data_IF_466323166253
#
_entry.id   IF_466323166253
#
_cell.length_a   1.000
_cell.length_b   1.000
_cell.length_c   1.000
_cell.angle_alpha   90.00
_cell.angle_beta   90.00
_cell.angle_gamma   90.00
#
_symmetry.space_group_name_H-M   'P 1'
#
loop_
_entity.id
_entity.type
_entity.pdbx_description
1 polymer ?
#
# COMPACT_ATOMS: atom_id res chain seq x y z
N UNK A 1 19.56 -4.68 6.98
CA UNK A 1 20.70 -5.64 6.38
C UNK A 1 20.59 -5.66 4.36
N UNK A 2 18.80 -6.02 4.17
CA UNK A 2 18.65 -6.01 2.91
C UNK A 2 18.78 -4.64 2.20
N UNK A 3 18.95 -3.59 2.95
CA UNK A 3 19.22 -1.76 2.86
C UNK A 3 20.77 -2.40 1.96
N UNK A 4 21.45 -2.27 2.94
CA UNK A 4 22.87 -2.73 2.54
C UNK A 4 23.42 -3.59 1.42
N UNK A 5 22.56 -4.87 1.11
CA UNK A 5 23.09 -5.09 0.44
C UNK A 5 21.96 -4.62 -1.01
N UNK A 6 22.02 -3.84 -1.34
CA UNK A 6 21.12 -2.89 -3.03
C UNK A 6 22.16 -2.10 -3.34
N UNK A 7 22.39 -2.76 -4.91
CA UNK A 7 22.87 -2.00 -5.81
C UNK A 7 22.93 -0.88 -5.60
N UNK A 8 24.16 -0.16 -5.97
CA UNK A 8 24.26 1.57 -5.42
C UNK A 8 23.79 2.13 -7.06
N UNK A 9 23.08 3.05 -6.77
CA UNK A 9 22.81 3.92 -8.00
C UNK A 9 24.18 4.63 -8.75
N UNK A 10 24.07 5.56 -9.43
CA UNK A 10 24.98 6.62 -9.65
C UNK A 10 25.01 7.62 -8.57
N UNK A 11 26.13 8.01 -8.07
CA UNK A 11 25.86 8.68 -7.07
C UNK A 11 25.70 8.34 -5.38
N UNK A 12 25.38 7.30 -5.67
CA UNK A 12 25.68 6.51 -3.76
C UNK A 12 24.32 6.70 -3.69
N UNK A 13 23.84 6.49 -1.96
CA UNK A 13 23.26 6.37 -1.34
C UNK A 13 23.23 6.64 0.00
N UNK A 14 22.31 7.46 0.43
CA UNK A 14 22.65 7.74 2.14
C UNK A 14 21.00 6.83 2.89
N UNK A 15 21.73 6.33 3.95
CA UNK A 15 19.91 5.45 5.14
C UNK A 15 19.71 5.86 5.94
N UNK A 16 18.41 6.59 5.69
CA UNK A 16 17.94 7.35 7.06
C UNK A 16 16.96 6.20 7.46
N UNK A 17 17.19 6.24 9.08
CA UNK A 17 15.77 5.55 9.36
C UNK A 17 15.54 5.90 10.53
N UNK A 18 14.15 5.99 10.46
CA UNK A 18 13.14 7.07 11.34
C UNK A 18 12.47 6.22 12.29
N UNK A 19 12.76 6.61 13.47
CA UNK A 19 13.15 5.79 14.45
C UNK A 19 12.10 5.78 15.77
N UNK A 20 10.89 5.69 16.27
CA UNK A 20 9.79 6.35 17.00
C UNK A 20 10.26 5.88 18.10
N UNK A 21 11.34 6.47 18.67
CA UNK A 21 11.87 5.86 19.89
C UNK A 21 11.72 4.78 20.52
N UNK A 22 12.62 3.86 19.92
CA UNK A 22 11.68 2.42 20.37
C UNK A 22 12.76 1.94 21.16
N UNK A 23 11.87 0.90 22.03
CA UNK A 23 12.32 0.51 23.72
C UNK A 23 13.09 -1.41 23.16
N UNK A 24 12.99 -1.54 22.26
CA UNK A 24 12.76 -3.26 22.40
C UNK A 24 14.47 -3.62 21.66
N UNK A 25 15.37 -2.41 21.86
CA UNK A 25 16.96 -2.32 21.70
C UNK A 25 16.82 -2.32 19.80
N UNK A 26 15.78 -1.86 18.92
CA UNK A 26 15.74 -1.79 17.77
C UNK A 26 17.00 -0.46 17.74
N UNK A 27 16.56 0.59 18.71
CA UNK A 27 17.69 1.63 18.37
C UNK A 27 18.97 1.83 18.68
N UNK A 28 19.36 1.09 19.51
CA UNK A 28 20.87 0.11 19.43
C UNK A 28 21.28 -0.18 18.51
N UNK A 29 20.78 -1.31 17.99
CA UNK A 29 21.15 -1.96 16.54
C UNK A 29 21.37 -1.35 15.25
N UNK A 30 20.13 0.17 15.52
CA UNK A 30 20.67 0.98 14.74
C UNK A 30 22.13 1.72 14.54
N UNK A 31 21.95 2.23 15.43
CA UNK A 31 23.06 3.01 15.86
C UNK A 31 24.12 2.52 16.11
N UNK A 32 24.48 1.47 16.23
CA UNK A 32 25.85 0.24 16.11
C UNK A 32 26.07 0.40 14.30
N UNK A 33 25.00 0.19 13.46
CA UNK A 33 24.94 0.02 12.39
C UNK A 33 25.77 1.29 11.69
N UNK A 34 25.32 2.56 12.39
CA UNK A 34 25.79 3.58 11.86
C UNK A 34 27.35 4.02 12.16
N UNK A 35 27.61 3.50 13.50
CA UNK A 35 28.95 3.34 13.53
C UNK A 35 29.86 2.57 12.55
N UNK A 36 29.54 1.69 12.14
CA UNK A 36 30.17 0.51 11.05
C UNK A 36 30.19 1.34 9.45
N UNK A 37 29.02 1.58 9.32
CA UNK A 37 28.61 2.58 8.25
C UNK A 37 27.91 3.57 7.81
N UNK A 38 28.83 4.73 7.53
CA UNK A 38 28.51 6.33 8.06
C UNK A 38 27.66 6.47 6.84
N UNK A 39 26.60 5.73 5.76
CA UNK A 39 25.49 6.10 4.99
C UNK A 39 24.42 5.77 5.76
N UNK A 40 24.65 5.11 7.11
CA UNK A 40 23.57 5.24 8.03
C UNK A 40 23.56 6.08 9.23
N UNK A 41 22.21 6.91 9.28
CA UNK A 41 21.83 7.75 9.96
C UNK A 41 20.47 7.04 10.65
N UNK A 42 20.44 7.80 11.93
CA UNK A 42 18.93 7.72 12.75
C UNK A 42 18.76 9.02 13.15
N UNK A 43 17.18 8.68 12.84
CA UNK A 43 16.09 10.44 12.50
C UNK A 43 15.32 10.18 13.90
N UNK A 44 15.28 10.25 14.72
CA UNK A 44 14.34 10.66 16.31
C UNK A 44 12.84 11.16 15.06
N UNK A 45 11.76 10.42 15.65
CA UNK A 45 10.43 9.97 15.21
C UNK A 45 9.60 10.08 16.75
N UNK A 46 9.82 11.22 17.17
CA UNK A 46 8.86 11.29 18.94
C UNK A 46 7.52 11.56 18.85
N UNK A 47 6.83 11.43 17.42
CA UNK A 47 4.85 11.27 17.72
C UNK A 47 5.19 10.00 17.33
N UNK A 48 6.16 8.85 16.57
CA UNK A 48 6.07 7.37 16.68
C UNK A 48 4.79 7.11 15.58
N UNK A 49 4.21 7.92 15.03
CA UNK A 49 3.77 7.76 13.65
C UNK A 49 4.65 7.57 12.00
N UNK A 50 3.76 6.60 10.97
CA UNK A 50 4.54 6.59 10.14
C UNK A 50 4.54 8.01 9.55
N UNK A 51 3.62 9.08 8.85
CA UNK A 51 3.74 10.23 8.62
C UNK A 51 4.85 11.17 9.12
N UNK A 52 5.01 10.91 10.40
CA UNK A 52 5.63 12.04 11.68
C UNK A 52 7.41 11.60 10.93
N UNK A 53 7.30 10.21 10.85
CA UNK A 53 8.74 9.49 10.71
C UNK A 53 9.21 9.72 9.23
N UNK A 54 8.73 9.76 8.27
CA UNK A 54 8.35 10.00 6.78
C UNK A 54 8.72 11.33 6.72
N UNK A 55 8.37 12.29 7.02
CA UNK A 55 8.40 13.76 7.05
C UNK A 55 9.98 14.07 7.94
N UNK A 56 10.09 13.82 9.21
CA UNK A 56 11.53 13.93 9.55
C UNK A 56 12.52 13.43 8.83
N UNK A 57 12.38 12.02 8.00
CA UNK A 57 13.75 11.48 7.21
C UNK A 57 13.72 12.53 6.41
N UNK A 58 13.17 12.61 5.32
CA UNK A 58 12.81 13.69 4.27
C UNK A 58 13.41 15.35 4.58
N UNK A 59 13.17 15.55 5.54
CA UNK A 59 13.42 16.81 5.81
C UNK A 59 15.16 16.60 6.07
N UNK A 60 15.78 15.46 6.64
CA UNK A 60 16.93 15.73 7.33
C UNK A 60 17.68 14.87 5.81
N UNK A 61 16.75 14.51 5.17
CA UNK A 61 17.39 13.81 3.50
C UNK A 61 18.47 14.75 3.06
N UNK A 62 19.72 14.44 2.06
CA UNK A 62 20.34 15.19 1.32
C UNK A 62 20.55 14.75 0.03
N UNK A 63 20.47 13.82 -0.37
CA UNK A 63 19.94 13.22 -1.65
C UNK A 63 18.69 14.19 -2.51
N UNK A 64 19.08 14.19 -3.80
CA UNK A 64 17.56 14.54 -4.62
C UNK A 64 16.59 13.64 -4.99
N UNK A 65 16.64 12.47 -4.79
CA UNK A 65 15.59 11.12 -4.29
C UNK A 65 15.86 10.53 -3.39
N UNK A 66 14.13 10.87 -3.64
CA UNK A 66 14.11 9.88 -2.09
C UNK A 66 13.21 8.18 -2.47
N UNK A 67 13.76 7.27 -1.79
CA UNK A 67 13.03 5.91 -1.62
C UNK A 67 12.85 5.33 -0.08
N UNK A 68 11.26 5.08 -0.54
CA UNK A 68 10.88 4.67 0.73
C UNK A 68 11.19 2.86 0.37
N UNK A 69 11.38 2.30 2.31
CA UNK A 69 11.57 1.32 2.31
C UNK A 69 11.35 0.91 3.55
N UNK A 70 10.36 -0.46 3.68
CA UNK A 70 9.36 -0.30 5.42
C UNK A 70 10.69 -1.68 5.78
N UNK A 71 10.77 -1.65 6.66
CA UNK A 71 11.49 -2.77 7.59
C UNK A 71 11.17 -4.19 6.95
N UNK A 72 9.79 -4.68 6.90
CA UNK A 72 8.84 -5.74 6.69
C UNK A 72 8.94 -5.96 5.35
N UNK A 73 9.14 -5.37 4.33
CA UNK A 73 9.27 -5.58 3.08
C UNK A 73 10.52 -6.41 2.77
N UNK A 74 10.71 -7.28 1.50
CA UNK A 74 11.58 -7.43 1.03
C UNK A 74 11.82 -7.19 -0.24
N UNK A 75 12.76 -7.25 -0.89
CA UNK A 75 13.48 -6.06 -1.94
C UNK A 75 14.37 -6.95 -2.96
N UNK A 76 13.87 -7.08 -4.32
CA UNK A 76 15.05 -7.35 -5.55
C UNK A 76 16.28 -6.74 -5.01
N UNK A 77 17.85 -6.85 -5.21
CA UNK A 77 19.13 -6.28 -5.03
C UNK A 77 19.29 -5.10 -5.66
N UNK A 78 18.39 -4.50 -6.71
CA UNK A 78 18.49 -3.69 -7.76
C UNK A 78 16.92 -2.69 -7.89
N UNK A 79 16.59 -2.76 -6.54
CA UNK A 79 15.28 -2.08 -6.21
C UNK A 79 15.44 -0.95 -6.49
N UNK A 80 16.59 -0.22 -5.69
CA UNK A 80 16.96 1.43 -5.75
C UNK A 80 17.49 1.58 -7.22
N UNK A 81 18.20 1.21 -7.47
CA UNK A 81 18.69 1.17 -8.87
C UNK A 81 17.20 1.55 -9.76
N UNK A 82 15.96 0.51 -9.99
CA UNK A 82 15.12 0.36 -10.52
C UNK A 82 14.37 2.12 -10.36
N UNK A 83 14.25 1.90 -9.01
CA UNK A 83 13.62 2.95 -8.90
C UNK A 83 13.96 4.34 -9.61
N UNK A 84 15.47 4.63 -9.45
CA UNK A 84 15.78 6.15 -9.65
C UNK A 84 16.09 5.65 -11.28
N UNK A 85 16.36 5.22 -12.17
CA UNK A 85 16.27 4.55 -13.62
C UNK A 85 14.49 5.14 -13.87
N UNK A 86 13.84 4.62 -13.35
CA UNK A 86 11.93 5.10 -13.98
C UNK A 86 11.95 5.83 -13.64
N UNK A 87 12.25 7.04 -12.22
CA UNK A 87 12.02 8.01 -11.94
C UNK A 87 12.44 9.35 -13.29
N UNK A 88 13.93 8.97 -13.16
CA UNK A 88 14.21 9.93 -14.45
C UNK A 88 13.76 9.49 -15.78
N UNK A 89 13.84 8.24 -16.46
CA UNK A 89 13.38 7.96 -17.76
C UNK A 89 11.63 8.49 -17.92
N UNK A 90 10.76 8.15 -17.05
CA UNK A 90 9.49 8.62 -17.08
C UNK A 90 9.12 10.01 -16.94
N UNK A 91 10.19 10.40 -16.34
CA UNK A 91 9.85 12.34 -15.63
C UNK A 91 8.85 12.58 -14.53
N UNK A 92 8.64 11.15 -13.93
CA UNK A 92 7.31 10.78 -12.91
C UNK A 92 7.39 11.61 -12.03
N UNK A 93 6.40 11.72 -11.10
CA UNK A 93 6.88 12.75 -9.53
C UNK A 93 6.55 11.35 -8.80
N UNK A 94 6.11 10.59 -8.83
CA UNK A 94 6.57 9.09 -7.58
C UNK A 94 6.64 7.81 -9.07
N UNK A 95 7.23 7.10 -8.48
CA UNK A 95 7.44 5.67 -9.55
C UNK A 95 7.43 4.38 -8.20
N UNK A 96 7.03 3.30 -8.61
CA UNK A 96 6.84 2.04 -8.02
C UNK A 96 6.75 0.89 -8.14
N UNK A 97 6.60 -0.57 -8.03
CA UNK A 97 6.40 -1.08 -8.45
C UNK A 97 5.23 -1.87 -7.96
N UNK A 98 4.17 -3.03 -8.50
CA UNK A 98 3.54 -3.56 -8.14
C UNK A 98 3.26 -3.99 -6.84
N UNK A 99 2.16 -4.34 -6.07
CA UNK A 99 2.53 -4.93 -4.95
C UNK A 99 1.84 -6.06 -5.37
N UNK A 100 3.12 -6.79 -4.29
CA UNK A 100 3.19 -8.18 -4.85
C UNK A 100 3.15 -8.36 -3.16
N UNK A 101 2.38 -9.73 -2.82
CA UNK A 101 2.22 -10.14 -1.60
C UNK A 101 2.83 -11.68 -1.56
N UNK A 102 3.79 -11.80 -0.90
CA UNK A 102 4.51 -12.98 -0.83
C UNK A 102 4.20 -14.00 1.01
N UNK A 103 3.22 -14.88 1.08
CA UNK A 103 2.79 -16.02 2.30
C UNK A 103 3.66 -17.16 2.43
N UNK A 104 4.28 -17.17 4.07
CA UNK A 104 4.81 -18.86 4.27
C UNK A 104 3.82 -19.33 5.04
N UNK A 105 3.24 -20.61 4.32
CA UNK A 105 2.00 -21.39 5.12
C UNK A 105 0.84 -20.86 4.56
N UNK A 106 -0.36 -22.08 4.56
CA UNK A 106 -1.42 -22.39 3.72
C UNK A 106 -2.36 -20.94 3.80
N UNK A 107 -2.64 -20.15 4.98
CA UNK A 107 -3.44 -19.04 5.49
C UNK A 107 -2.69 -18.02 4.46
N UNK A 108 -1.54 -17.69 4.70
CA UNK A 108 -0.51 -16.01 4.18
C UNK A 108 -0.61 -16.54 2.55
N UNK A 109 -0.60 -18.03 2.15
CA UNK A 109 -0.52 -18.22 0.42
C UNK A 109 -1.97 -17.69 -0.40
N UNK A 110 -2.94 -17.79 0.80
CA UNK A 110 -4.71 -18.00 0.31
C UNK A 110 -4.45 -16.06 0.41
N UNK A 111 -4.28 -15.54 1.52
CA UNK A 111 -4.57 -14.46 1.47
C UNK A 111 -3.24 -13.23 0.30
N UNK A 112 -2.56 -14.01 -0.17
CA UNK A 112 -1.43 -13.56 -1.16
C UNK A 112 -1.98 -13.95 -2.69
N UNK A 113 -2.59 -14.70 -2.57
CA UNK A 113 -3.58 -15.20 -3.76
C UNK A 113 -4.58 -14.25 -3.83
N UNK A 114 -5.38 -14.19 -2.80
CA UNK A 114 -6.68 -12.42 -2.86
C UNK A 114 -6.11 -11.27 -3.20
N UNK A 115 -4.99 -10.95 -2.82
CA UNK A 115 -4.21 -9.62 -3.51
C UNK A 115 -3.97 -9.74 -4.77
N UNK A 116 -4.05 -10.41 -5.52
CA UNK A 116 -3.87 -10.59 -7.01
C UNK A 116 -5.24 -10.85 -7.74
N UNK A 117 -5.77 -11.31 -6.68
CA UNK A 117 -7.42 -11.22 -7.65
C UNK A 117 -8.14 -9.57 -7.57
N UNK A 118 -8.35 -10.00 -9.03
CA UNK A 118 -8.96 -8.26 -9.87
C UNK A 118 -10.24 -8.09 -9.11
N UNK A 119 -11.17 -9.65 -8.96
CA UNK A 119 -12.79 -9.05 -7.61
C UNK A 119 -11.87 -8.72 -5.96
N UNK A 120 -11.00 -9.03 -6.04
CA UNK A 120 -10.34 -8.65 -4.27
C UNK A 120 -10.35 -7.56 -4.00
N UNK A 121 -9.13 -7.29 -5.04
CA UNK A 121 -8.63 -5.86 -4.88
C UNK A 121 -9.49 -4.62 -6.08
N UNK A 122 -10.18 -4.93 -6.23
CA UNK A 122 -11.33 -3.89 -7.39
C UNK A 122 -11.01 -3.41 -8.41
N UNK A 123 -10.02 -4.24 -9.11
CA UNK A 123 -8.95 -4.27 -10.80
C UNK A 123 -8.24 -3.31 -10.50
N UNK A 124 -8.11 -2.69 -8.94
CA UNK A 124 -6.75 -2.17 -9.02
C UNK A 124 -5.18 -2.03 -10.17
N UNK A 125 -4.94 -1.26 -10.63
CA UNK A 125 -3.79 -1.62 -11.28
C UNK A 125 -2.74 -1.60 -10.56
N UNK A 126 -2.63 -1.18 -9.66
CA UNK A 126 -1.15 -1.55 -8.46
C UNK A 126 -1.28 -2.28 -8.42
N UNK A 127 -2.22 -3.46 -8.58
CA UNK A 127 -1.72 -5.28 -7.91
C UNK A 127 -1.76 -6.01 -9.18
N UNK A 128 -1.82 -5.38 -10.63
CA UNK A 128 -1.29 -5.71 -11.82
C UNK A 128 0.29 -5.96 -12.10
N UNK A 129 0.36 -7.52 -11.81
CA UNK A 129 2.32 -7.36 -11.92
C UNK A 129 2.78 -7.70 -12.83
N UNK A 130 2.09 -7.39 -14.52
CA UNK A 130 2.70 -7.00 -15.60
C UNK A 130 2.86 -5.56 -15.86
N UNK A 131 1.62 -4.44 -15.80
CA UNK A 131 1.58 -3.54 -15.55
C UNK A 131 2.41 -2.45 -15.64
N UNK A 132 2.52 -2.16 -16.74
CA UNK A 132 3.49 -0.37 -17.02
C UNK A 132 2.43 0.64 -17.13
N UNK A 133 2.91 1.73 -16.55
CA UNK A 133 2.16 3.06 -16.73
C UNK A 133 1.13 3.65 -15.95
N UNK A 134 0.74 4.63 -15.80
CA UNK A 134 0.16 5.76 -14.71
C UNK A 134 -0.77 4.72 -13.99
N UNK A 135 -0.99 4.96 -12.66
CA UNK A 135 -1.56 4.61 -11.80
C UNK A 135 -2.26 5.02 -10.55
N UNK A 136 -3.34 5.11 -9.86
CA UNK A 136 -3.68 6.14 -8.58
C UNK A 136 -2.90 5.89 -7.53
N UNK A 137 -2.16 4.87 -6.61
CA UNK A 137 -0.92 4.69 -6.28
C UNK A 137 -0.18 3.70 -6.51
N UNK A 138 0.94 3.77 -5.15
CA UNK A 138 2.06 2.91 -5.97
C UNK A 138 2.29 1.92 -4.20
N UNK A 139 3.10 0.58 -4.17
CA UNK A 139 3.71 0.14 -3.21
C UNK A 139 4.94 0.86 -2.80
N UNK A 140 5.18 1.50 -2.07
CA UNK A 140 5.88 2.58 -1.14
C UNK A 140 6.31 3.57 -1.77
N UNK A 141 6.98 3.43 -2.74
CA UNK A 141 7.18 4.74 -3.95
C UNK A 141 9.09 4.98 -3.57
N UNK A 142 9.32 6.02 -4.88
CA UNK A 142 10.20 7.07 -5.18
C UNK A 142 9.61 9.01 -5.85
N UNK A 143 10.10 9.15 -5.59
CA UNK A 143 10.14 10.48 -5.71
C UNK A 143 11.07 11.36 -5.95
N UNK A 144 11.13 12.68 -6.58
CA UNK A 144 12.38 13.60 -6.34
C UNK A 144 11.88 14.29 -4.49
N UNK A 145 12.95 14.72 -4.39
CA UNK A 145 12.70 15.45 -3.05
C UNK A 145 12.11 16.47 -3.26
N UNK A 146 12.31 17.27 -4.37
CA UNK A 146 11.26 18.58 -4.66
C UNK A 146 9.72 18.08 -4.93
N UNK A 147 9.11 17.09 -5.39
CA UNK A 147 7.96 16.68 -5.26
C UNK A 147 7.47 16.96 -4.18
N UNK A 148 7.70 16.87 -2.61
CA UNK A 148 7.30 16.97 -1.47
C UNK A 148 7.44 18.32 -0.74
N UNK A 149 8.04 19.44 -2.01
CA UNK A 149 8.05 21.30 -2.12
C UNK A 149 6.44 21.26 -2.96
N UNK A 150 6.71 20.81 -4.07
CA UNK A 150 5.57 21.18 -4.68
C UNK A 150 4.22 20.76 -4.19
N UNK A 151 4.58 19.05 -4.01
CA UNK A 151 2.88 18.74 -3.18
C UNK A 151 2.51 18.60 -2.18
N UNK A 152 3.59 19.39 -1.44
CA UNK A 152 3.43 18.75 0.48
C UNK A 152 3.99 17.78 0.85
N UNK A 153 4.46 17.86 1.74
CA UNK A 153 4.83 16.49 2.65
C UNK A 153 3.99 15.38 3.05
N UNK A 154 4.13 14.25 3.58
CA UNK A 154 2.63 13.64 4.16
C UNK A 154 1.96 14.37 5.10
N UNK A 155 0.40 13.82 4.94
CA UNK A 155 -0.34 14.46 5.92
C UNK A 155 -0.58 13.81 7.42
N UNK A 156 0.24 14.42 8.73
CA UNK A 156 0.73 13.91 9.59
C UNK A 156 -0.60 13.40 10.27
N UNK A 157 -1.72 14.06 10.08
CA UNK A 157 -3.00 13.60 10.81
C UNK A 157 -3.38 12.09 10.32
N UNK A 158 -2.85 11.62 9.41
CA UNK A 158 -3.55 10.32 8.36
C UNK A 158 -2.21 9.25 9.03
N UNK A 159 -2.71 8.54 10.19
CA UNK A 159 -2.18 7.73 10.39
C UNK A 159 -1.69 5.93 9.55
N UNK A 160 -2.58 5.90 8.39
CA UNK A 160 -2.71 5.21 8.11
C UNK A 160 -3.23 5.89 6.36
N UNK A 161 -3.03 5.75 5.07
CA UNK A 161 -2.99 5.98 3.81
C UNK A 161 -2.89 6.94 3.47
N UNK A 162 -1.90 7.26 3.86
CA UNK A 162 -1.12 8.92 3.83
C UNK A 162 -0.18 8.71 2.54
N UNK A 163 0.22 7.64 2.45
CA UNK A 163 0.81 7.36 0.71
C UNK A 163 -0.60 7.24 -0.45
N UNK A 164 -1.74 7.10 -0.31
CA UNK A 164 -2.42 6.78 -1.08
C UNK A 164 -3.05 8.65 -1.33
N UNK A 165 -3.20 9.15 -0.51
CA UNK A 165 -3.67 10.78 0.18
C UNK A 165 -2.79 11.49 -0.88
N UNK A 166 -1.37 11.76 -0.58
CA UNK A 166 -0.23 11.96 -0.83
C UNK A 166 -0.22 11.63 -2.98
N UNK A 167 -0.47 10.59 -2.55
CA UNK A 167 -0.58 10.15 -4.47
C UNK A 167 -1.94 10.83 -5.24
N UNK A 168 -3.26 10.64 -4.37
CA UNK A 168 -4.31 11.78 -4.85
C UNK A 168 -3.51 13.58 -4.87
N UNK A 169 -2.84 13.86 -4.28
CA UNK A 169 -2.74 15.03 -4.19
C UNK A 169 -1.54 15.82 -5.58
N UNK A 170 -0.37 14.50 -6.13
CA UNK A 170 0.20 14.38 -7.36
C UNK A 170 -0.81 14.21 -8.21
N UNK A 171 -1.53 13.27 -8.26
CA UNK A 171 -2.09 12.72 -9.67
C UNK A 171 -3.23 14.55 -9.65
N UNK A 172 -4.06 14.56 -8.98
CA UNK A 172 -4.70 16.46 -8.93
C UNK A 172 -4.05 17.35 -9.37
N UNK A 173 -2.71 17.70 -8.85
CA UNK A 173 -1.99 18.34 -9.27
C UNK A 173 -1.40 18.41 -10.77
N UNK A 174 -2.45 17.66 -11.87
CA UNK A 174 -1.70 17.31 -12.72
C UNK A 174 0.08 16.29 -12.73
N UNK A 175 0.29 15.84 -11.62
CA UNK A 175 1.24 15.14 -11.74
C UNK A 175 1.36 13.84 -11.85
N UNK A 176 2.21 12.89 -12.08
CA UNK A 176 2.27 11.45 -12.60
C UNK A 176 3.18 10.50 -11.83
N UNK A 177 2.26 9.44 -10.78
CA UNK A 177 2.19 8.16 -10.31
C UNK A 177 2.43 7.26 -11.82
N UNK A 178 3.40 6.43 -11.36
CA UNK A 178 3.86 5.54 -12.31
C UNK A 178 4.19 3.95 -11.44
N UNK A 179 3.77 3.30 -11.96
CA UNK A 179 4.20 1.58 -12.17
C UNK A 179 5.20 1.21 -13.02
N UNK A 180 5.73 0.51 -12.74
CA UNK A 180 6.57 -0.61 -13.68
C UNK A 180 6.93 -1.54 -12.52
N UNK A 181 6.75 -3.31 -13.45
CA UNK A 181 6.84 -4.73 -13.07
C UNK A 181 8.69 -4.53 -12.49
N UNK A 182 9.35 -3.16 -13.11
CA UNK A 182 10.94 -3.64 -13.15
C UNK A 182 11.05 -3.07 -12.02
N UNK A 183 10.31 -2.49 -11.17
CA UNK A 183 10.67 -2.29 -9.33
C UNK A 183 10.14 -3.73 -8.40
N UNK A 184 11.17 -4.44 -7.73
CA UNK A 184 10.37 -5.58 -7.12
C UNK A 184 10.66 -5.75 -5.94
N UNK A 185 8.98 -5.82 -4.81
CA UNK A 185 9.55 -5.92 -3.47
C UNK A 185 8.42 -6.69 -3.52
N UNK A 186 8.37 -7.37 -1.95
CA UNK A 186 7.66 -8.70 -1.58
C UNK A 186 7.05 -8.00 0.00
N UNK A 187 5.68 -7.97 -0.38
CA UNK A 187 4.81 -7.67 1.06
C UNK A 187 4.77 -8.91 1.91
N UNK A 188 4.66 -8.86 3.06
CA UNK A 188 4.55 -10.37 3.65
C UNK A 188 3.23 -9.97 4.56
N UNK A 189 2.17 -11.06 4.01
CA UNK A 189 0.71 -10.80 4.63
C UNK A 189 0.42 -11.27 5.94
N UNK A 190 -0.30 -11.00 6.64
CA UNK A 190 -0.34 -11.19 7.70
C UNK A 190 -0.91 -12.58 7.80
N UNK A 191 -0.52 -12.89 9.19
CA UNK A 191 -0.53 -14.22 9.82
C UNK A 191 -2.07 -14.85 10.33
N UNK A 192 -2.97 -14.05 10.42
CA UNK A 192 -4.33 -14.52 10.78
C UNK A 192 -5.28 -13.69 9.99
N UNK A 193 -6.87 -14.21 9.77
CA UNK A 193 -7.85 -13.29 9.66
C UNK A 193 -8.09 -12.34 11.13
N UNK A 194 -8.19 -12.58 11.84
CA UNK A 194 -8.57 -11.22 12.85
C UNK A 194 -7.29 -10.52 12.34
N UNK A 195 -6.20 -10.27 12.43
CA UNK A 195 -4.80 -9.55 12.08
C UNK A 195 -5.44 -8.40 10.40
N UNK A 196 -5.35 -9.95 9.38
CA UNK A 196 -6.30 -9.25 8.04
C UNK A 196 -7.69 -8.20 8.29
N UNK A 197 -8.63 -8.88 9.29
CA UNK A 197 -9.96 -7.79 9.59
C UNK A 197 -9.57 -6.81 10.04
N UNK A 198 -8.69 -6.73 11.16
CA UNK A 198 -8.03 -5.38 11.48
C UNK A 198 -7.49 -4.65 10.67
N UNK A 199 -6.31 -5.00 9.82
CA UNK A 199 -5.80 -4.39 9.05
C UNK A 199 -6.80 -3.67 7.98
N UNK A 200 -7.81 -4.40 6.80
CA UNK A 200 -8.86 -3.72 6.46
C UNK A 200 -9.90 -2.79 7.07
N UNK A 201 -10.12 -2.92 8.16
CA UNK A 201 -11.04 -2.27 8.91
C UNK A 201 -10.44 -0.51 9.22
N UNK A 202 -9.28 -0.95 9.61
CA UNK A 202 -7.84 0.49 9.50
C UNK A 202 -7.81 1.35 8.27
N UNK A 203 -7.82 0.60 7.07
CA UNK A 203 -7.73 0.74 5.74
C UNK A 203 -8.72 1.64 5.44
N UNK A 204 -10.27 1.06 5.97
CA UNK A 204 -11.34 1.11 5.49
C UNK A 204 -11.94 2.76 6.35
N UNK A 205 -11.54 2.92 7.22
CA UNK A 205 -11.33 4.34 8.37
C UNK A 205 -11.05 5.26 7.75
N UNK A 206 -9.23 5.26 7.90
CA UNK A 206 -8.71 5.74 7.35
C UNK A 206 -8.94 6.48 5.66
N UNK A 207 -9.57 5.32 5.16
CA UNK A 207 -9.96 6.07 3.86
C UNK A 207 -10.97 6.77 3.52
N UNK A 208 -11.96 6.56 4.92
CA UNK A 208 -12.79 7.86 4.55
C UNK A 208 -12.27 8.89 5.48
N UNK A 209 -11.62 8.61 6.00
CA UNK A 209 -10.31 10.36 6.37
C UNK A 209 -10.15 10.92 5.37
N UNK A 210 -9.67 10.32 4.49
CA UNK A 210 -8.80 10.81 3.40
C UNK A 210 -9.90 11.72 2.36
N UNK A 211 -11.26 10.88 2.29
CA UNK A 211 -12.20 11.36 1.41
C UNK A 211 -12.76 12.63 2.02
N UNK A 212 -13.29 12.65 2.98
CA UNK A 212 -13.40 13.51 4.11
C UNK A 212 -12.32 15.27 4.12
N UNK A 213 -11.09 15.07 3.82
CA UNK A 213 -9.89 15.28 3.60
C UNK A 213 -10.46 16.57 2.11
N UNK A 214 -10.09 15.24 1.51
CA UNK A 214 -9.90 15.43 -0.14
C UNK A 214 -11.19 15.92 -0.70
N UNK A 215 -12.51 15.91 -0.29
CA UNK A 215 -13.90 15.79 -0.65
C UNK A 215 -14.05 14.67 -1.89
N UNK A 216 -13.38 14.44 -2.15
CA UNK A 216 -13.32 13.49 -3.30
C UNK A 216 -12.56 11.61 -3.17
N UNK A 217 -13.00 10.57 -3.23
CA UNK A 217 -12.32 9.32 -3.59
C UNK A 217 -11.72 9.75 -4.23
N UNK A 218 -10.32 8.93 -4.31
CA UNK A 218 -9.21 8.48 -5.27
C UNK A 218 -9.66 7.57 -6.63
N UNK A 219 -11.11 6.73 -6.35
CA UNK A 219 -11.57 5.79 -7.39
C UNK A 219 -13.08 5.43 -6.32
N UNK A 220 -13.55 5.23 -7.99
CA UNK A 220 -15.12 4.60 -7.53
C UNK A 220 -15.22 3.61 -6.71
N UNK A 221 -14.30 2.55 -6.88
CA UNK A 221 -14.12 1.44 -5.78
C UNK A 221 -13.89 1.84 -4.33
N UNK A 222 -13.63 2.71 -4.06
CA UNK A 222 -13.31 3.12 -2.66
C UNK A 222 -14.80 3.35 -2.17
N UNK A 223 -15.56 3.56 -2.60
CA UNK A 223 -16.97 3.70 -2.39
C UNK A 223 -18.19 2.52 -2.59
N UNK A 224 -17.86 1.25 -3.43
CA UNK A 224 -18.48 0.24 -3.37
C UNK A 224 -18.73 -0.58 -2.52
N UNK A 225 -17.85 -0.92 -0.93
CA UNK A 225 -18.44 -1.51 -0.36
C UNK A 225 -19.19 -0.46 0.39
N UNK A 226 -18.75 0.41 0.85
CA UNK A 226 -20.08 1.11 2.02
C UNK A 226 -21.44 1.40 1.03
N UNK A 227 -21.43 1.75 -0.47
CA UNK A 227 -22.71 1.41 -1.30
C UNK A 227 -23.26 -0.05 -0.85
N UNK A 228 -22.55 -0.66 -1.14
CA UNK A 228 -23.27 -2.26 -0.86
C UNK A 228 -24.14 -2.75 0.92
N UNK A 229 -23.23 -1.96 1.64
CA UNK A 229 -23.66 -2.35 2.96
C UNK A 229 -24.73 -0.94 3.40
N UNK A 230 -24.54 0.09 2.28
CA UNK A 230 -25.77 0.72 2.82
C UNK A 230 -27.33 0.76 2.37
N UNK A 231 -26.64 -0.35 0.66
CA UNK A 231 -27.98 -0.86 0.15
C UNK A 231 -28.62 -2.24 1.13
N UNK A 232 -27.84 -2.92 1.51
CA UNK A 232 -28.31 -4.14 2.20
C UNK A 232 -28.93 -3.77 3.65
N UNK A 233 -28.73 -2.22 4.22
CA UNK A 233 -29.62 -2.02 5.26
C UNK A 233 -30.86 -1.37 4.69
N UNK A 234 -30.94 -0.68 3.58
CA UNK A 234 -32.10 -0.06 3.22
C UNK A 234 -33.07 -1.01 2.74
N UNK A 235 -32.44 -2.51 2.14
CA UNK A 235 -33.68 -3.63 1.77
C UNK A 235 -34.11 -3.79 3.39
N UNK A 236 -33.42 -3.61 4.24
CA UNK A 236 -33.87 -4.51 5.92
C UNK A 236 -34.71 -3.67 6.56
N UNK A 237 -34.45 -1.93 6.00
CA UNK A 237 -35.48 -1.22 6.88
C UNK A 237 -36.68 -1.43 5.95
N UNK A 238 -36.26 -1.39 4.44
CA UNK A 238 -37.13 -1.13 3.25
C UNK A 238 -38.71 -2.52 3.82
N UNK A 239 -37.73 -3.69 3.99
CA UNK A 239 -38.78 -5.31 4.21
C UNK A 239 -39.46 -5.02 4.72
N UNK A 240 -39.12 -4.03 6.52
CA UNK A 240 -40.27 -3.31 7.57
C UNK A 240 -41.50 -3.06 6.92
N UNK A 241 -41.55 -2.47 5.86
CA UNK A 241 -42.85 -1.68 5.26
C UNK A 241 -43.70 -2.41 4.48
N UNK A 242 -42.60 -3.30 3.22
CA UNK A 242 -42.97 -3.99 2.38
C UNK A 242 -42.38 -4.98 1.94
N UNK A 243 -42.45 -6.33 3.07
CA UNK A 243 -41.73 -7.65 3.03
C UNK A 243 -41.57 -8.24 1.78
N UNK A 244 -41.81 -7.76 0.81
CA UNK A 244 -40.85 -8.35 -1.03
C UNK A 244 -39.60 -8.06 -1.12
N UNK A 245 -39.24 -6.42 -0.58
CA UNK A 245 -38.12 -5.92 -0.44
C UNK A 245 -36.76 -6.70 -0.12
N UNK A 246 -37.12 -7.49 1.36
CA UNK A 246 -36.18 -8.63 1.50
C UNK A 246 -35.30 -9.46 0.45
N UNK A 247 -36.50 -9.95 -0.17
CA UNK A 247 -35.85 -10.71 -1.42
C UNK A 247 -34.95 -10.23 -2.59
N UNK A 248 -34.95 -9.04 -2.60
CA UNK A 248 -33.85 -7.77 -3.21
C UNK A 248 -32.79 -7.99 -2.42
N UNK A 249 -32.86 -7.73 -0.78
CA UNK A 249 -31.82 -8.15 -0.28
C UNK A 249 -31.00 -9.28 -0.45
N UNK A 250 -31.28 -10.21 -0.33
CA UNK A 250 -31.31 -11.70 0.27
C UNK A 250 -30.94 -11.80 -1.93
N UNK A 251 -31.20 -11.44 -2.59
CA UNK A 251 -30.49 -11.56 -3.98
C UNK A 251 -29.77 -10.90 -4.15
N UNK A 252 -29.44 -9.78 -3.83
CA UNK A 252 -28.03 -8.97 -3.66
C UNK A 252 -26.75 -9.95 -3.19
N UNK A 253 -27.01 -10.32 -1.60
CA UNK A 253 -26.49 -11.18 -0.93
C UNK A 253 -25.83 -12.90 -1.68
N UNK A 254 -27.14 -13.30 -2.17
CA UNK A 254 -26.69 -14.57 -2.95
C UNK A 254 -25.56 -14.28 -4.00
N UNK A 255 -26.16 -13.10 -4.65
CA UNK A 255 -24.93 -12.62 -6.16
C UNK A 255 -23.59 -12.58 -5.78
N UNK A 256 -23.48 -12.18 -4.65
CA UNK A 256 -22.22 -11.44 -3.97
C UNK A 256 -21.69 -12.75 -3.80
N UNK A 257 -22.05 -13.70 -3.01
CA UNK A 257 -21.17 -15.10 -2.17
C UNK A 257 -21.39 -15.45 -3.46
N UNK A 258 -21.59 -15.72 -4.85
CA UNK A 258 -21.83 -16.37 -6.13
C UNK A 258 -20.36 -15.75 -6.73
N UNK A 259 -20.56 -14.20 -6.83
CA UNK A 259 -19.22 -13.47 -7.25
C UNK A 259 -18.24 -14.10 -6.49
N UNK A 260 -18.03 -14.20 -5.21
CA UNK A 260 -16.90 -14.63 -4.44
C UNK A 260 -16.59 -16.08 -4.73
N UNK A 261 -17.61 -17.12 -4.95
CA UNK A 261 -17.11 -18.86 -4.73
C UNK A 261 -16.48 -18.50 -6.52
N UNK A 262 -17.12 -17.88 -7.44
CA UNK A 262 -16.51 -18.09 -8.73
C UNK A 262 -15.14 -17.28 -9.06
N UNK A 263 -14.98 -16.19 -7.97
CA UNK A 263 -13.54 -15.92 -7.87
C UNK A 263 -12.19 -16.38 -7.31
N UNK A 264 -12.88 -16.72 -5.67
CA UNK A 264 -11.79 -17.78 -5.14
C UNK A 264 -11.93 -19.28 -6.36
N UNK A 265 -12.51 -19.98 -6.80
CA UNK A 265 -12.30 -20.68 -7.98
C UNK A 265 -11.02 -20.01 -8.66
N UNK A 266 -11.15 -18.95 -9.56
CA UNK A 266 -10.79 -18.85 -10.78
C UNK A 266 -9.37 -18.51 -10.06
N UNK A 267 -9.01 -17.83 -8.88
CA UNK A 267 -8.04 -17.31 -8.20
C UNK A 267 -7.58 -18.60 -7.89
N UNK A 268 -7.77 -19.53 -7.26
CA UNK A 268 -7.31 -20.84 -6.68
C UNK A 268 -6.73 -21.88 -8.10
N UNK A 269 -7.34 -21.44 -9.18
CA UNK A 269 -7.09 -22.61 -10.29
C UNK A 269 -5.63 -21.59 -11.21
N UNK A 270 -5.56 -20.30 -10.70
CA UNK A 270 -4.63 -19.46 -11.34
C UNK A 270 -3.37 -19.32 -10.28
N UNK A 271 -3.34 -20.04 -9.15
CA UNK A 271 -2.29 -19.92 -8.16
C UNK A 271 -2.20 -21.92 -7.79
N UNK A 272 -3.00 -21.39 -6.86
CA UNK A 272 -2.79 -23.46 -5.76
C UNK A 272 -4.27 -23.75 -5.75
N UNK A 273 -5.14 -24.55 -6.22
CA UNK A 273 -6.27 -25.29 -6.30
C UNK A 273 -6.71 -25.39 -4.73
N UNK A 274 -5.57 -25.74 -4.08
CA UNK A 274 -5.87 -26.16 -2.58
C UNK A 274 -6.22 -25.14 -1.86
N UNK A 275 -5.75 -23.84 -2.10
CA UNK A 275 -6.14 -22.57 -1.59
C UNK A 275 -8.00 -21.99 -1.50
N UNK A 276 -8.47 -22.80 -2.50
CA UNK A 276 -9.51 -22.60 -2.86
C UNK A 276 -11.06 -22.05 -1.63
N UNK A 277 -10.98 -23.19 -0.72
CA UNK A 277 -11.64 -23.27 0.33
C UNK A 277 -11.47 -21.84 1.36
N UNK A 278 -10.36 -21.33 1.39
CA UNK A 278 -10.20 -20.08 2.23
C UNK A 278 -10.14 -18.59 1.57
N UNK A 279 -10.17 -18.83 0.38
CA UNK A 279 -10.50 -17.51 -0.52
C UNK A 279 -11.81 -17.39 -0.98
#
# INVERSE_FOLDING_TARGET
EAILQQKEPPGGFEILVADGLSSDGTRDRVLAMAQRDHRIRLVDNPDRFTPHGLNAAIAAARGDIIVRMDAHTAYAPDYVVRCVETLLARKADNVGGPWVARGKGYLSRAIAAAFQSSFAVGGARGHRLHYEGPVDTVYLGCWRKEAFAKFGAFDEELVRNQDDEHNLRITRQGGVVWQTPAIRSWYVPRRSLYALFRQYFQYGYWKVRVIQKQHLPASIRHVVPGAFVATLLACLAGAYFYPPVAWLGGGLVACYLLCVALASVVTGAGSEWKLIPVL
#
